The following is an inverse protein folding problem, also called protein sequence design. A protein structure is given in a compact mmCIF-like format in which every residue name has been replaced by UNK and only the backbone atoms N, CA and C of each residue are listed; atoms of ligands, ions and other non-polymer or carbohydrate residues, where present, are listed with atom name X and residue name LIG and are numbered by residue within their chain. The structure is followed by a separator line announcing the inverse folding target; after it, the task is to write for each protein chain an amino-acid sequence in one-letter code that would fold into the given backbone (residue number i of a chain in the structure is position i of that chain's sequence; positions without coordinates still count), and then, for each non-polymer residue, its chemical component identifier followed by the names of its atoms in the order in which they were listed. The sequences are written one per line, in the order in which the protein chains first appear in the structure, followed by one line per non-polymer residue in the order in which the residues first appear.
data_IF_940441874205
#
_entry.id   IF_940441874205
#
_cell.length_a   1.000
_cell.length_b   1.000
_cell.length_c   1.000
_cell.angle_alpha   90.00
_cell.angle_beta   90.00
_cell.angle_gamma   90.00
#
_symmetry.space_group_name_H-M   'P 1'
#
loop_
_entity.id
_entity.type
_entity.pdbx_description
1 polymer ?
#
# COMPACT_ATOMS: atom_id res chain seq x y z
N UNK A 1 8.59 -16.05 3.48
CA UNK A 1 8.04 -17.08 4.84
C UNK A 1 6.56 -17.04 5.44
N UNK A 2 5.81 -16.35 4.96
CA UNK A 2 4.07 -16.29 5.62
C UNK A 2 3.49 -16.81 4.46
N UNK A 3 3.62 -16.92 2.89
CA UNK A 3 2.96 -17.57 2.42
C UNK A 3 3.17 -19.08 2.54
N UNK A 4 4.21 -19.62 2.90
CA UNK A 4 4.67 -20.92 3.17
C UNK A 4 3.48 -21.64 4.26
N UNK A 5 3.17 -20.73 5.50
CA UNK A 5 2.07 -21.34 6.58
C UNK A 5 1.44 -21.34 6.27
N UNK A 6 0.09 -20.74 5.44
CA UNK A 6 -1.04 -20.79 4.92
C UNK A 6 -1.08 -21.76 3.98
N UNK A 7 -0.55 -22.12 2.92
CA UNK A 7 -0.54 -23.13 1.97
C UNK A 7 -0.15 -24.34 2.60
N UNK A 8 0.81 -24.26 3.23
CA UNK A 8 1.42 -25.21 4.37
C UNK A 8 0.16 -26.36 5.64
N UNK A 9 -0.60 -25.29 6.41
CA UNK A 9 -1.69 -25.35 7.11
C UNK A 9 -3.11 -25.93 6.17
N UNK A 10 -3.55 -24.87 5.46
CA UNK A 10 -3.89 -26.04 4.35
C UNK A 10 -4.21 -26.92 3.54
N UNK A 11 -2.79 -27.69 3.15
CA UNK A 11 -2.54 -28.80 2.98
C UNK A 11 -2.36 -29.84 3.89
N UNK A 12 -1.81 -29.16 5.53
CA UNK A 12 -2.08 -30.16 6.26
C UNK A 12 -3.51 -30.71 6.67
N UNK A 13 -4.20 -29.65 6.98
CA UNK A 13 -5.49 -29.81 7.41
C UNK A 13 -6.45 -30.58 6.36
N UNK A 14 -6.04 -30.32 5.12
CA UNK A 14 -6.47 -31.27 3.78
C UNK A 14 -6.03 -33.03 4.23
N UNK A 15 -4.94 -32.73 3.71
CA UNK A 15 -4.08 -34.36 4.08
C UNK A 15 -4.51 -35.18 5.73
N UNK A 16 -5.22 -34.24 6.91
CA UNK A 16 -5.34 -34.68 7.69
C UNK A 16 -7.13 -34.97 7.59
N UNK A 17 -7.95 -34.49 6.92
CA UNK A 17 -9.20 -34.62 6.67
C UNK A 17 -9.37 -35.76 5.48
N UNK A 18 -8.35 -36.02 5.09
CA UNK A 18 -8.71 -37.26 3.81
C UNK A 18 -8.21 -38.69 4.45
N UNK A 19 -6.92 -38.57 5.64
CA UNK A 19 -6.27 -39.21 6.84
C UNK A 19 -7.80 -39.76 7.76
N UNK A 20 -8.38 -39.38 7.94
CA UNK A 20 -9.53 -39.30 9.16
C UNK A 20 -10.26 -39.62 8.28
N UNK A 21 -11.30 -38.85 7.35
CA UNK A 21 -12.17 -39.86 6.16
C UNK A 21 -11.34 -41.73 5.66
N UNK A 22 -10.28 -41.47 5.32
CA UNK A 22 -9.82 -42.94 4.77
C UNK A 22 -9.74 -43.56 6.20
N UNK A 23 -9.15 -43.34 7.54
CA UNK A 23 -9.10 -44.27 8.28
C UNK A 23 -10.59 -44.37 8.83
N UNK A 24 -11.66 -43.59 8.97
CA UNK A 24 -12.96 -43.80 9.39
C UNK A 24 -13.31 -45.23 8.61
N UNK A 25 -13.40 -44.89 7.01
CA UNK A 25 -13.71 -45.99 5.79
C UNK A 25 -12.91 -47.35 5.68
N UNK A 26 -11.59 -47.00 6.41
CA UNK A 26 -11.04 -48.48 6.37
C UNK A 26 -10.73 -49.53 7.99
N UNK A 27 -10.77 -48.70 8.81
CA UNK A 27 -10.71 -49.11 10.15
C UNK A 27 -12.22 -49.24 10.83
N UNK A 28 -12.74 -48.26 10.87
CA UNK A 28 -14.40 -48.60 11.43
C UNK A 28 -15.10 -49.69 10.71
N UNK A 29 -14.84 -49.52 9.50
CA UNK A 29 -16.19 -50.28 8.57
C UNK A 29 -15.60 -51.82 7.74
N UNK A 30 -14.04 -51.69 8.11
CA UNK A 30 -13.93 -52.95 7.70
C UNK A 30 -12.40 -53.90 8.34
N UNK A 31 -12.61 -53.21 9.74
CA UNK A 31 -11.25 -53.78 10.23
C UNK A 31 -10.37 -54.24 10.12
N UNK A 32 -9.62 -53.12 8.80
CA UNK A 32 -8.29 -53.47 8.22
C UNK A 32 -7.47 -53.35 8.81
N UNK A 33 -6.14 -54.01 8.52
CA UNK A 33 -5.05 -53.85 9.85
C UNK A 33 -4.01 -52.65 9.74
N UNK A 34 -3.38 -52.18 11.34
CA UNK A 34 -3.30 -50.84 11.49
C UNK A 34 -1.90 -50.79 10.97
N UNK A 35 -1.27 -51.68 10.07
CA UNK A 35 0.11 -51.36 9.77
C UNK A 35 -0.28 -50.90 8.10
N UNK A 36 -1.70 -51.32 7.87
CA UNK A 36 -1.45 -50.69 6.32
C UNK A 36 -2.04 -48.95 6.45
N UNK A 37 -2.50 -48.99 7.47
CA UNK A 37 -3.34 -47.41 8.26
C UNK A 37 -2.05 -46.79 8.19
N UNK A 38 -0.81 -47.41 8.72
CA UNK A 38 0.33 -46.83 9.55
C UNK A 38 1.73 -46.53 8.33
N UNK A 39 1.63 -47.71 7.68
CA UNK A 39 2.33 -46.82 6.28
C UNK A 39 1.26 -46.19 4.83
N UNK A 40 0.36 -46.08 5.00
CA UNK A 40 -0.20 -45.30 4.38
C UNK A 40 0.15 -43.72 4.72
N UNK A 41 -0.04 -43.63 6.11
CA UNK A 41 0.50 -42.50 6.90
C UNK A 41 1.88 -41.94 6.41
N UNK A 42 2.65 -42.81 6.28
CA UNK A 42 4.10 -42.95 6.54
C UNK A 42 4.52 -42.10 5.04
N UNK A 43 3.44 -43.23 4.01
CA UNK A 43 3.61 -42.63 2.59
C UNK A 43 3.42 -41.43 2.40
N UNK A 44 1.97 -40.72 3.20
CA UNK A 44 1.53 -39.43 2.85
C UNK A 44 2.30 -38.74 3.43
N UNK A 45 3.13 -38.72 4.42
CA UNK A 45 4.18 -37.77 5.31
C UNK A 45 5.22 -37.34 4.48
N UNK A 46 5.83 -38.55 3.60
CA UNK A 46 6.97 -39.00 3.00
C UNK A 46 6.80 -37.91 1.82
N UNK A 47 5.67 -38.05 1.51
CA UNK A 47 5.05 -37.20 0.19
C UNK A 47 4.70 -36.12 -0.07
N UNK A 48 4.43 -35.08 1.33
CA UNK A 48 4.00 -34.02 2.29
C UNK A 48 5.05 -33.41 2.20
N UNK A 49 6.16 -34.12 3.14
CA UNK A 49 7.81 -33.55 2.72
C UNK A 49 8.54 -33.31 1.64
N UNK A 50 8.37 -34.21 1.02
CA UNK A 50 9.19 -34.15 -0.80
C UNK A 50 8.58 -33.02 -1.21
N UNK A 51 6.85 -32.68 -1.21
CA UNK A 51 6.56 -31.99 -1.71
C UNK A 51 6.59 -30.16 -1.45
N UNK A 52 6.90 -30.61 -0.10
CA UNK A 52 7.08 -28.91 0.72
C UNK A 52 8.49 -28.79 0.60
N UNK A 53 9.13 -29.79 0.50
CA UNK A 53 11.40 -29.25 0.26
C UNK A 53 11.10 -29.24 -0.93
N UNK A 54 10.71 -29.81 -2.45
CA UNK A 54 10.71 -29.60 -3.13
C UNK A 54 9.91 -28.56 -4.20
N UNK A 55 8.97 -28.42 -3.83
CA UNK A 55 7.87 -27.64 -4.35
C UNK A 55 7.56 -26.63 -3.79
N UNK A 56 7.78 -26.38 -2.38
CA UNK A 56 7.38 -25.54 -1.62
C UNK A 56 8.09 -23.82 -2.20
N UNK A 57 8.99 -23.69 -2.86
CA UNK A 57 9.69 -22.74 -3.08
C UNK A 57 10.12 -22.92 -4.94
N UNK A 58 10.14 -23.79 -5.46
CA UNK A 58 9.74 -23.82 -6.63
C UNK A 58 8.86 -23.40 -7.87
N UNK A 59 7.38 -24.40 -7.19
CA UNK A 59 6.12 -24.08 -8.19
C UNK A 59 5.33 -23.02 -8.01
N UNK A 60 5.80 -22.41 -6.65
CA UNK A 60 4.53 -21.28 -6.34
C UNK A 60 5.45 -20.03 -7.41
N UNK A 61 6.70 -20.45 -7.93
CA UNK A 61 7.29 -19.50 -8.17
C UNK A 61 7.30 -19.15 -9.77
N UNK A 62 6.61 -20.57 -10.33
CA UNK A 62 6.44 -20.69 -11.76
C UNK A 62 4.73 -20.15 -11.52
N UNK A 63 3.94 -20.03 -10.74
CA UNK A 63 2.54 -19.10 -10.91
C UNK A 63 2.39 -17.76 -10.16
N UNK A 64 3.40 -17.07 -9.67
CA UNK A 64 3.63 -16.17 -9.33
C UNK A 64 3.83 -15.01 -10.48
N UNK A 65 2.86 -14.16 -10.74
CA UNK A 65 3.02 -12.81 -11.46
C UNK A 65 4.08 -12.26 -11.41
N UNK A 66 4.93 -12.18 -12.75
CA UNK A 66 6.26 -11.40 -12.94
C UNK A 66 6.25 -9.87 -12.97
N UNK A 67 6.35 -9.21 -11.53
CA UNK A 67 5.82 -7.60 -12.23
C UNK A 67 7.15 -7.37 -12.92
N UNK A 68 6.58 -6.14 -14.07
CA UNK A 68 7.67 -5.23 -14.60
C UNK A 68 8.72 -4.90 -14.09
N UNK A 69 9.89 -5.43 -15.28
CA UNK A 69 11.13 -4.64 -15.06
C UNK A 69 11.09 -3.07 -15.01
N UNK A 70 11.95 -2.47 -14.47
CA UNK A 70 12.63 -1.29 -14.43
C UNK A 70 13.18 -1.05 -15.78
N UNK A 71 12.44 0.39 -16.45
CA UNK A 71 12.65 0.74 -18.32
C UNK A 71 13.98 0.96 -18.51
N UNK A 72 14.51 1.21 -18.82
CA UNK A 72 15.87 1.59 -19.39
C UNK A 72 15.67 3.17 -20.13
N UNK A 73 15.44 4.21 -19.18
CA UNK A 73 15.31 5.18 -19.63
C UNK A 73 16.52 6.24 -20.70
N UNK A 74 15.64 6.59 -21.99
CA UNK A 74 17.12 8.26 -22.16
C UNK A 74 17.24 8.83 -21.38
N UNK A 75 18.35 9.08 -21.63
CA UNK A 75 19.45 9.90 -20.99
C UNK A 75 18.49 11.44 -20.09
N UNK A 76 18.01 11.94 -21.28
CA UNK A 76 17.03 13.23 -21.00
C UNK A 76 16.11 13.22 -19.52
N UNK A 77 15.89 11.90 -19.26
CA UNK A 77 14.77 11.12 -18.55
C UNK A 77 14.81 10.51 -17.20
N UNK A 78 16.55 10.64 -17.46
CA UNK A 78 17.03 9.50 -16.23
C UNK A 78 16.82 10.36 -14.82
N UNK A 79 16.25 9.25 -13.72
CA UNK A 79 16.29 10.37 -12.89
C UNK A 79 17.26 11.50 -12.15
N UNK A 80 17.55 12.35 -12.06
CA UNK A 80 18.50 12.99 -10.89
C UNK A 80 18.28 13.70 -9.73
N UNK A 81 19.55 13.73 -8.75
CA UNK A 81 19.05 14.34 -8.05
C UNK A 81 19.09 16.08 -7.62
N UNK A 82 17.66 16.93 -7.44
CA UNK A 82 17.59 18.07 -7.51
C UNK A 82 18.23 18.87 -6.26
N UNK A 83 17.89 18.17 -5.02
CA UNK A 83 18.46 18.65 -3.98
C UNK A 83 18.85 17.73 -2.58
N UNK A 84 19.77 17.74 -1.73
CA UNK A 84 20.83 16.38 -1.05
C UNK A 84 20.71 16.64 0.18
N UNK A 85 20.16 16.66 1.26
CA UNK A 85 20.73 17.21 2.53
C UNK A 85 20.62 15.46 3.77
N UNK A 86 21.57 15.28 4.12
CA UNK A 86 21.83 14.58 4.92
C UNK A 86 21.54 12.89 4.24
N UNK A 87 20.92 12.30 4.25
CA UNK A 87 20.48 11.02 3.79
C UNK A 87 19.22 11.22 2.88
N UNK A 88 18.86 12.24 2.98
CA UNK A 88 17.23 12.95 2.73
C UNK A 88 17.37 13.10 1.20
N UNK A 89 16.88 13.11 0.34
CA UNK A 89 16.89 13.43 -1.00
C UNK A 89 15.51 13.77 -1.92
N UNK A 90 15.66 14.99 -2.50
CA UNK A 90 14.19 15.12 -3.30
C UNK A 90 14.99 14.95 -4.68
N UNK A 91 14.16 13.96 -5.74
CA UNK A 91 14.86 13.48 -7.14
C UNK A 91 14.01 14.38 -8.04
N UNK A 92 14.59 14.40 -9.01
CA UNK A 92 13.84 15.49 -10.35
C UNK A 92 13.82 14.01 -11.44
N UNK A 93 12.40 13.67 -11.48
CA UNK A 93 11.95 12.99 -12.67
C UNK A 93 11.26 13.72 -13.41
N UNK A 94 11.60 12.67 -14.94
CA UNK A 94 10.82 12.86 -16.35
C UNK A 94 11.87 14.37 -16.59
N UNK A 95 11.84 15.07 -17.95
CA UNK A 95 12.66 15.70 -18.72
C UNK A 95 12.84 16.69 -17.50
N UNK A 96 14.46 16.32 -17.85
CA UNK A 96 15.58 17.03 -16.80
C UNK A 96 15.92 18.65 -17.67
N UNK A 97 15.30 19.41 -18.35
CA UNK A 97 15.87 20.53 -18.67
C UNK A 97 14.90 21.22 -18.78
N UNK A 98 13.57 21.00 -18.04
CA UNK A 98 12.50 21.27 -17.62
C UNK A 98 12.26 21.89 -16.19
N UNK A 99 12.26 23.10 -15.45
CA UNK A 99 11.65 22.80 -14.49
C UNK A 99 11.09 22.44 -13.86
N UNK A 100 10.17 21.63 -12.49
CA UNK A 100 9.05 21.23 -12.77
C UNK A 100 8.47 21.86 -11.50
N UNK A 101 6.88 21.81 -12.32
CA UNK A 101 5.63 22.43 -11.89
C UNK A 101 4.82 21.50 -10.32
N UNK A 102 5.43 20.35 -10.66
CA UNK A 102 4.66 19.61 -9.25
C UNK A 102 5.99 19.30 -8.32
N UNK A 103 5.18 19.03 -7.03
CA UNK A 103 5.79 18.78 -6.11
C UNK A 103 5.34 17.03 -5.38
N UNK A 104 5.69 16.02 -5.53
CA UNK A 104 5.16 15.18 -4.60
C UNK A 104 6.15 14.60 -3.44
N UNK A 105 5.41 14.81 -2.26
CA UNK A 105 6.26 14.71 -1.18
C UNK A 105 5.28 13.58 -0.37
N UNK A 106 5.86 12.66 0.31
CA UNK A 106 5.12 10.87 1.25
C UNK A 106 6.13 9.98 1.69
N UNK A 107 5.44 9.50 2.04
CA UNK A 107 5.74 8.30 3.06
C UNK A 107 5.42 7.20 1.69
N UNK A 108 6.25 5.51 2.26
CA UNK A 108 5.90 4.61 1.77
C UNK A 108 4.60 4.03 0.77
N UNK A 109 4.01 5.26 0.66
CA UNK A 109 2.75 4.79 -0.06
C UNK A 109 3.18 6.00 -1.52
N UNK A 110 3.69 7.18 -1.22
CA UNK A 110 4.45 7.50 -2.49
C UNK A 110 5.26 6.92 -3.31
N UNK A 111 6.20 6.24 -2.45
CA UNK A 111 7.36 4.91 -3.44
C UNK A 111 6.49 3.99 -4.16
N UNK A 112 5.37 3.86 -3.86
CA UNK A 112 4.92 2.99 -4.59
C UNK A 112 4.30 3.36 -6.14
N UNK A 113 4.21 4.47 -6.39
CA UNK A 113 3.94 5.33 -7.88
C UNK A 113 5.27 5.74 -7.95
N UNK A 114 6.40 4.76 -7.54
CA UNK A 114 8.00 5.45 -8.10
C UNK A 114 8.51 5.08 -9.32
N UNK A 115 8.14 3.75 -9.44
CA UNK A 115 7.87 3.24 -10.59
C UNK A 115 7.20 3.77 -12.16
N UNK A 116 5.76 4.24 -11.74
CA UNK A 116 5.06 5.22 -12.93
C UNK A 116 5.83 6.67 -12.83
N UNK A 117 5.99 7.13 -11.96
CA UNK A 117 6.85 8.91 -12.07
C UNK A 117 8.16 8.63 -12.42
N UNK A 118 9.03 7.76 -12.13
CA UNK A 118 10.34 7.58 -12.82
C UNK A 118 10.02 7.46 -14.70
N UNK A 119 9.65 6.74 -15.09
CA UNK A 119 8.80 6.70 -16.50
C UNK A 119 7.90 7.46 -17.15
N UNK A 120 7.54 8.59 -15.55
CA UNK A 120 6.72 9.65 -16.46
C UNK A 120 7.74 10.47 -18.05
N UNK A 121 7.41 10.27 -18.90
CA UNK A 121 8.39 11.09 -20.19
C UNK A 121 7.96 12.35 -20.66
N UNK A 122 6.96 12.74 -19.70
CA UNK A 122 5.94 13.99 -20.78
C UNK A 122 5.87 15.48 -19.42
N UNK A 123 6.41 14.91 -18.34
CA UNK A 123 6.46 15.90 -17.44
C UNK A 123 7.43 15.66 -16.29
N UNK A 124 7.97 16.91 -16.10
CA UNK A 124 8.80 16.97 -14.66
C UNK A 124 8.38 17.23 -13.63
N UNK A 125 8.60 16.66 -12.55
CA UNK A 125 8.22 16.18 -11.35
C UNK A 125 9.28 16.12 -10.16
N UNK A 126 9.64 17.30 -9.05
CA UNK A 126 10.20 16.84 -7.92
C UNK A 126 9.48 16.00 -6.96
N UNK A 127 10.62 15.20 -6.31
CA UNK A 127 9.47 13.87 -5.75
C UNK A 127 10.56 14.10 -4.18
N UNK A 128 9.83 13.98 -2.92
CA UNK A 128 10.53 14.21 -1.74
C UNK A 128 9.98 12.91 -1.22
N UNK A 129 10.76 11.54 -0.88
CA UNK A 129 10.02 10.60 -0.44
C UNK A 129 10.56 10.06 0.96
N UNK A 130 10.47 9.42 1.87
CA UNK A 130 10.95 8.74 3.09
C UNK A 130 9.92 7.82 3.34
N UNK A 131 10.97 6.33 3.72
CA UNK A 131 10.03 5.05 3.65
C UNK A 131 9.08 4.93 5.13
N UNK A 132 9.03 5.84 6.00
CA UNK A 132 8.32 5.71 7.19
C UNK A 132 7.01 7.21 7.68
N UNK A 133 7.47 8.15 7.27
CA UNK A 133 6.35 8.85 7.76
C UNK A 133 5.77 10.28 7.09
N UNK A 134 4.87 10.80 7.37
CA UNK A 134 4.80 12.10 7.07
C UNK A 134 4.37 12.90 8.48
N UNK A 135 4.45 13.78 8.50
CA UNK A 135 4.33 14.49 9.50
C UNK A 135 4.41 16.25 9.11
N UNK A 136 3.31 16.73 8.48
CA UNK A 136 3.20 18.17 7.53
C UNK A 136 3.55 19.55 8.70
N UNK A 137 3.09 19.12 9.93
CA UNK A 137 3.14 20.55 10.75
C UNK A 137 3.65 20.63 11.88
N UNK A 138 3.45 21.13 12.85
CA UNK A 138 4.65 21.28 13.83
C UNK A 138 4.10 20.52 15.06
N UNK A 139 3.03 20.18 15.20
CA UNK A 139 2.21 19.18 15.80
C UNK A 139 2.72 17.48 16.55
N UNK A 140 2.61 16.96 14.64
CA UNK A 140 3.25 15.43 14.34
C UNK A 140 4.87 16.15 14.05
N UNK A 141 5.51 16.59 13.82
CA UNK A 141 6.97 16.80 14.02
C UNK A 141 7.41 16.94 15.67
N UNK A 142 6.41 16.99 16.57
CA UNK A 142 7.17 17.12 17.68
C UNK A 142 6.45 15.81 18.49
N UNK A 143 5.87 14.99 17.95
CA UNK A 143 5.50 13.35 18.11
C UNK A 143 6.49 12.60 18.14
N UNK A 144 6.89 12.23 19.57
CA UNK A 144 8.26 10.72 19.92
C UNK A 144 7.91 10.04 19.09
N UNK A 145 7.92 9.74 18.09
CA UNK A 145 7.35 8.93 16.92
C UNK A 145 8.64 8.08 16.25
N UNK A 146 8.34 6.50 16.56
CA UNK A 146 9.40 5.62 16.27
C UNK A 146 9.76 5.64 14.55
N UNK A 147 9.29 6.73 13.93
CA UNK A 147 8.92 5.71 12.46
C UNK A 147 10.31 6.66 11.87
N UNK A 148 11.15 7.85 12.36
CA UNK A 148 12.53 8.46 11.58
C UNK A 148 13.66 7.67 12.33
N UNK A 149 14.81 7.13 12.02
CA UNK A 149 15.75 6.40 12.39
C UNK A 149 16.18 6.94 13.60
N UNK A 150 16.62 8.65 13.18
CA UNK A 150 17.37 9.58 14.07
C UNK A 150 16.22 10.90 13.96
N UNK A 151 16.29 11.94 15.32
CA UNK A 151 15.63 12.90 14.94
C UNK A 151 16.10 13.94 13.92
N UNK A 152 17.19 13.44 13.68
CA UNK A 152 18.13 14.31 12.68
C UNK A 152 17.25 14.20 11.07
N UNK A 153 17.15 12.95 11.10
CA UNK A 153 16.57 12.59 9.85
C UNK A 153 15.19 13.34 9.70
N UNK A 154 14.43 13.36 10.34
CA UNK A 154 13.62 14.03 10.72
C UNK A 154 13.64 15.67 10.33
N UNK A 155 14.61 16.47 11.10
CA UNK A 155 14.60 17.56 10.83
C UNK A 155 15.03 17.74 9.52
N UNK A 156 15.83 17.02 8.33
CA UNK A 156 16.55 17.00 7.36
C UNK A 156 15.19 16.98 6.22
N UNK A 157 14.49 16.28 6.52
CA UNK A 157 13.27 15.94 5.59
C UNK A 157 12.89 17.31 5.46
N UNK A 158 11.98 17.85 6.85
CA UNK A 158 11.90 18.93 6.77
C UNK A 158 11.91 20.45 6.22
N UNK A 159 13.36 20.46 6.28
CA UNK A 159 14.12 21.43 5.77
C UNK A 159 14.01 21.31 4.01
N UNK A 160 14.38 20.12 3.74
CA UNK A 160 13.97 19.49 2.19
C UNK A 160 12.54 19.84 1.90
N UNK A 161 11.87 19.45 2.92
CA UNK A 161 10.34 19.89 2.37
C UNK A 161 9.49 21.65 2.42
N UNK A 162 10.21 21.72 3.19
CA UNK A 162 10.02 23.43 3.24
C UNK A 162 11.07 24.27 2.22
N UNK A 163 12.59 24.01 1.94
CA UNK A 163 13.38 24.80 0.87
C UNK A 163 12.49 24.15 -0.76
N UNK A 164 11.73 23.27 -0.81
CA UNK A 164 11.64 22.68 -2.01
C UNK A 164 10.11 23.88 -2.53
N UNK A 165 9.60 23.95 -1.22
CA UNK A 165 7.78 24.69 -1.25
C UNK A 165 8.78 26.24 -1.53
N UNK A 166 9.62 26.61 -1.14
CA UNK A 166 10.21 28.19 -1.26
C UNK A 166 10.31 28.21 -2.53
N UNK A 167 10.77 27.16 -3.89
CA UNK A 167 11.12 26.76 -5.31
C UNK A 167 10.46 26.80 -6.26
N UNK A 168 9.12 26.68 -4.98
CA UNK A 168 7.88 26.66 -6.38
C UNK A 168 7.45 27.55 -6.64
N UNK A 169 6.63 28.18 -7.76
CA UNK A 169 6.39 29.45 -7.98
C UNK A 169 4.46 29.36 -7.85
N UNK A 170 4.16 30.68 -7.73
CA UNK A 170 2.54 30.75 -8.08
C UNK A 170 1.96 29.59 -9.10
N UNK A 171 0.68 28.80 -8.34
CA UNK A 171 0.28 27.98 -9.13
C UNK A 171 0.71 26.94 -9.26
N UNK A 172 1.74 26.58 -8.67
CA UNK A 172 2.23 24.90 -9.07
C UNK A 172 1.71 24.42 -7.91
N UNK A 173 1.76 22.80 -8.12
CA UNK A 173 1.22 21.76 -7.46
C UNK A 173 1.91 21.42 -6.65
N UNK A 174 1.46 20.79 -5.25
CA UNK A 174 1.80 20.08 -4.27
C UNK A 174 1.39 18.90 -4.27
N UNK A 175 1.44 17.74 -4.12
CA UNK A 175 0.76 16.73 -4.17
C UNK A 175 1.04 16.22 -2.92
N UNK A 176 0.60 15.45 -1.90
CA UNK A 176 0.58 14.92 -0.54
C UNK A 176 0.27 13.15 -0.74
N UNK A 177 1.12 12.51 -0.48
CA UNK A 177 0.56 11.06 -0.62
C UNK A 177 1.03 10.80 0.76
N UNK A 178 0.53 10.10 1.67
CA UNK A 178 0.62 9.45 2.91
C UNK A 178 -0.20 8.51 3.21
N UNK A 179 0.09 8.05 4.35
CA UNK A 179 -0.43 6.76 4.64
C UNK A 179 -1.00 7.45 6.71
N UNK A 180 -2.31 8.67 6.13
CA UNK A 180 -2.83 9.23 6.96
C UNK A 180 -3.21 8.89 8.14
N UNK A 181 -3.12 7.26 8.66
CA UNK A 181 -3.96 6.76 9.78
C UNK A 181 -2.59 5.97 10.34
N UNK A 182 -1.26 6.37 10.04
CA UNK A 182 -0.38 5.58 10.89
C UNK A 182 0.13 6.14 11.96
N UNK A 183 -0.15 7.68 12.28
CA UNK A 183 0.05 8.05 13.53
C UNK A 183 -1.23 7.71 14.83
N UNK A 184 -1.79 7.20 14.15
CA UNK A 184 -3.17 7.26 15.22
C UNK A 184 -2.58 6.58 16.21
N UNK A 185 -2.15 5.59 16.34
CA UNK A 185 -1.74 4.54 17.57
C UNK A 185 -0.76 5.33 18.40
N UNK A 186 0.13 5.82 17.92
CA UNK A 186 0.99 6.89 18.44
C UNK A 186 0.32 8.40 19.23
N UNK A 187 -0.06 8.53 18.37
CA UNK A 187 -1.27 9.63 18.94
C UNK A 187 -2.33 9.44 20.10
N UNK A 188 -2.80 8.01 20.01
CA UNK A 188 -3.80 7.83 21.13
C UNK A 188 -2.99 7.22 22.39
N UNK A 189 -1.63 6.75 22.49
CA UNK A 189 -0.61 6.56 23.33
C UNK A 189 -0.37 8.28 23.97
N UNK A 190 0.15 8.81 23.22
CA UNK A 190 0.61 10.33 24.30
C UNK A 190 -0.46 10.82 24.72
N UNK A 191 -1.70 10.62 24.32
CA UNK A 191 -2.89 11.67 24.52
C UNK A 191 -3.81 10.98 25.49
N UNK A 192 -3.30 9.53 26.09
CA UNK A 192 -3.98 8.60 26.75
C UNK A 192 -5.05 8.23 26.15
N UNK A 193 -5.65 7.70 25.12
CA UNK A 193 -6.62 7.37 24.47
C UNK A 193 -6.79 6.53 24.02
N UNK A 194 -8.15 5.79 24.17
CA UNK A 194 -8.26 4.51 23.57
C UNK A 194 -8.37 4.67 22.43
N UNK A 195 -8.28 3.59 21.52
CA UNK A 195 -8.57 3.41 20.20
C UNK A 195 -9.79 2.90 19.70
N UNK A 196 -10.65 3.83 19.77
CA UNK A 196 -12.27 3.71 19.03
C UNK A 196 -12.67 5.12 18.55
N UNK A 197 -13.70 4.97 17.68
CA UNK A 197 -14.04 6.06 16.61
C UNK A 197 -13.99 7.59 17.14
N UNK A 198 -14.15 7.63 17.93
CA UNK A 198 -13.83 9.04 19.16
C UNK A 198 -12.63 9.32 18.83
N UNK A 199 -11.62 8.87 19.26
CA UNK A 199 -10.33 9.58 19.31
C UNK A 199 -10.04 8.70 18.32
N UNK A 200 -10.25 8.48 16.86
CA UNK A 200 -9.88 8.43 15.66
C UNK A 200 -10.37 9.88 14.92
N UNK A 201 -11.22 10.13 15.26
CA UNK A 201 -12.28 11.31 15.13
C UNK A 201 -11.27 12.69 15.51
N UNK A 202 -10.43 12.82 16.51
CA UNK A 202 -9.89 13.86 17.26
C UNK A 202 -8.51 13.60 16.13
N UNK A 203 -7.74 12.51 16.03
CA UNK A 203 -6.47 12.31 15.64
C UNK A 203 -6.66 12.66 13.64
N UNK A 204 -7.48 12.57 13.53
CA UNK A 204 -7.74 13.02 12.41
C UNK A 204 -8.34 14.76 11.91
N UNK A 205 -8.74 15.35 12.87
CA UNK A 205 -8.68 16.67 13.43
C UNK A 205 -7.45 17.36 13.64
N UNK A 206 -6.80 16.58 14.81
CA UNK A 206 -5.29 17.19 14.55
C UNK A 206 -4.72 16.75 13.21
N UNK A 207 -4.86 15.51 12.68
CA UNK A 207 -3.98 16.02 11.03
C UNK A 207 -4.33 16.88 9.90
N UNK A 208 -5.75 16.90 10.27
CA UNK A 208 -6.01 18.34 9.21
C UNK A 208 -5.39 19.93 9.89
N UNK A 209 -5.52 19.93 11.11
CA UNK A 209 -5.32 21.02 11.95
C UNK A 209 -3.52 21.35 11.15
N UNK A 210 -2.94 20.07 11.58
CA UNK A 210 -1.63 20.28 10.64
C UNK A 210 -1.29 20.29 9.39
N UNK A 211 -2.13 20.08 8.92
CA UNK A 211 -2.35 20.65 6.97
C UNK A 211 -2.55 21.28 6.84
N UNK A 212 -3.26 22.32 7.51
CA UNK A 212 -3.93 23.61 7.42
C UNK A 212 -2.64 24.87 7.81
N UNK A 213 -1.99 24.13 8.66
CA UNK A 213 -0.89 25.07 9.41
C UNK A 213 0.12 25.39 8.37
N UNK A 214 0.89 24.21 7.37
CA UNK A 214 1.46 24.27 6.43
C UNK A 214 0.80 24.74 5.15
N UNK A 215 -0.05 24.82 4.38
CA UNK A 215 -0.87 24.85 3.60
C UNK A 215 -1.11 26.91 3.32
N UNK A 216 -1.63 27.12 4.76
CA UNK A 216 -1.71 28.26 4.45
C UNK A 216 -0.82 29.46 4.70
N UNK A 217 0.88 28.97 4.78
CA UNK A 217 2.15 29.18 4.63
C UNK A 217 2.18 29.86 3.84
N UNK A 218 1.93 28.73 2.31
CA UNK A 218 1.81 28.79 0.91
C UNK A 218 0.27 28.96 -0.05
N UNK A 219 -0.49 30.17 0.38
CA UNK A 219 -1.40 29.95 -0.61
C UNK A 219 -1.38 30.36 -1.91
N UNK A 220 -0.44 30.75 -2.63
CA UNK A 220 -0.62 30.65 -4.16
C UNK A 220 -0.09 29.37 -4.90
N UNK A 221 0.06 28.45 -3.85
CA UNK A 221 0.36 26.69 -3.93
C UNK A 221 -1.36 26.23 -4.38
N UNK A 222 -1.00 24.98 -5.46
CA UNK A 222 -2.23 24.42 -5.17
C UNK A 222 -1.97 22.95 -4.52
N UNK A 223 -2.23 22.78 -3.70
CA UNK A 223 -2.50 21.50 -2.86
C UNK A 223 -3.38 20.34 -3.07
N UNK A 224 -2.79 18.88 -3.46
CA UNK A 224 -3.68 17.84 -3.83
C UNK A 224 -3.09 16.76 -2.68
N UNK A 225 -4.59 16.53 -2.15
CA UNK A 225 -4.10 15.36 -0.65
C UNK A 225 -4.41 14.10 -1.22
N UNK A 226 -3.89 13.12 -1.73
CA UNK A 226 -4.20 11.69 -2.17
C UNK A 226 -4.58 10.57 -0.65
N UNK A 227 -5.89 10.57 -0.71
CA UNK A 227 -6.64 10.00 0.49
C UNK A 227 -6.31 7.95 0.82
N UNK A 228 -6.02 8.26 1.78
CA UNK A 228 -5.78 6.51 2.09
C UNK A 228 -6.43 5.59 1.16
N UNK A 229 -5.48 4.52 0.57
CA UNK A 229 -6.28 3.26 -0.08
C UNK A 229 -6.93 2.77 1.30
N UNK A 230 -8.39 1.81 0.57
CA UNK A 230 -8.86 0.90 0.80
C UNK A 230 -7.66 0.08 1.52
N UNK A 231 -7.95 -1.07 2.52
CA UNK A 231 -7.20 -2.20 3.34
C UNK A 231 -7.29 -3.37 2.84
N UNK A 232 -7.27 -4.19 1.84
CA UNK A 232 -7.86 -5.71 1.19
C UNK A 232 -7.17 -6.61 2.81
N UNK A 233 -8.15 -7.44 2.60
CA UNK A 233 -7.68 -8.70 3.41
C UNK A 233 -6.68 -9.44 2.64
N UNK A 234 -5.96 -9.49 3.82
CA UNK A 234 -3.88 -10.42 3.48
C UNK A 234 -3.99 -11.84 3.05
N UNK A 235 -5.19 -12.07 3.33
CA UNK A 235 -5.36 -13.68 2.37
C UNK A 235 -5.79 -13.52 0.65
N UNK A 236 -6.79 -12.39 0.98
CA UNK A 236 -7.25 -11.80 -0.48
C UNK A 236 -5.88 -11.68 -2.01
N UNK A 237 -5.11 -10.62 -0.58
CA UNK A 237 -3.87 -10.04 -1.53
C UNK A 237 -2.69 -11.19 -1.61
N UNK A 238 -2.66 -12.54 -1.32
CA UNK A 238 -1.77 -13.66 -1.25
C UNK A 238 -2.53 -14.47 -2.77
N UNK A 239 -3.74 -14.43 -2.61
CA UNK A 239 -4.50 -15.62 -3.63
C UNK A 239 -4.44 -14.13 -5.27
N UNK A 240 -4.28 -12.98 -5.18
CA UNK A 240 -4.07 -12.36 -6.15
C UNK A 240 -2.77 -12.71 -6.76
N UNK A 241 -1.64 -12.88 -6.19
CA UNK A 241 -0.12 -13.41 -7.00
C UNK A 241 -0.45 -14.70 -7.17
N UNK A 242 -1.10 -15.12 -7.26
CA UNK A 242 -1.42 -16.39 -7.91
C UNK A 242 -1.75 -16.22 -9.45
N UNK A 243 -1.09 -16.99 -10.48
CA UNK A 243 -1.43 -16.94 -11.82
C UNK A 243 -2.87 -17.57 -12.23
N UNK A 244 -4.10 -17.06 -11.72
CA UNK A 244 -4.84 -17.40 -12.14
C UNK A 244 -6.38 -16.49 -12.55
N UNK A 245 -7.49 -16.66 -13.11
CA UNK A 245 -8.03 -15.32 -13.18
C UNK A 245 -8.89 -15.14 -11.81
N UNK A 246 -9.23 -13.64 -12.25
CA UNK A 246 -9.99 -12.97 -11.01
C UNK A 246 -11.35 -14.07 -10.93
N UNK A 247 -11.83 -14.16 -12.25
CA UNK A 247 -13.08 -15.14 -12.22
C UNK A 247 -13.22 -16.37 -11.81
N UNK A 248 -12.30 -16.95 -11.78
CA UNK A 248 -11.39 -18.31 -11.00
C UNK A 248 -11.61 -18.21 -9.55
N UNK A 249 -10.76 -17.43 -9.11
CA UNK A 249 -10.65 -16.82 -7.66
C UNK A 249 -12.19 -16.92 -6.85
N UNK A 250 -12.56 -15.51 -7.74
CA UNK A 250 -13.83 -15.48 -7.12
C UNK A 250 -15.08 -16.71 -6.83
N UNK A 251 -15.21 -17.37 -7.72
CA UNK A 251 -15.80 -18.68 -7.97
C UNK A 251 -15.36 -19.72 -6.92
N UNK A 252 -13.97 -19.81 -6.75
CA UNK A 252 -13.44 -21.48 -6.00
C UNK A 252 -13.53 -20.79 -4.47
N UNK A 253 -12.87 -19.50 -4.57
CA UNK A 253 -12.13 -19.23 -3.28
C UNK A 253 -12.73 -18.33 -2.39
N UNK A 254 -14.13 -17.76 -3.58
CA UNK A 254 -15.00 -16.70 -2.92
C UNK A 254 -14.09 -15.55 -2.41
N UNK A 255 -13.66 -14.90 -3.47
CA UNK A 255 -12.52 -13.90 -3.08
C UNK A 255 -13.13 -12.44 -2.42
N UNK A 256 -14.33 -12.61 -2.78
CA UNK A 256 -15.67 -11.56 -2.40
C UNK A 256 -15.31 -11.53 -1.11
N UNK A 257 -15.45 -12.49 -0.32
CA UNK A 257 -15.38 -12.02 1.01
C UNK A 257 -14.23 -12.25 1.80
N UNK A 258 -12.85 -11.96 1.32
CA UNK A 258 -12.03 -11.31 1.66
C UNK A 258 -11.72 -9.91 1.14
N UNK A 259 -12.27 -9.29 0.19
CA UNK A 259 -12.29 -7.90 -0.48
C UNK A 259 -13.29 -7.16 1.21
N UNK A 260 -14.23 -7.39 1.59
CA UNK A 260 -14.52 -6.66 3.09
C UNK A 260 -13.87 -6.85 3.89
N UNK A 261 -13.96 -5.36 4.77
CA UNK A 261 -12.99 -5.01 5.39
C UNK A 261 -13.80 -5.25 6.63
N UNK A 262 -13.45 -6.10 7.42
CA UNK A 262 -14.12 -6.34 8.61
C UNK A 262 -13.82 -5.84 10.22
N UNK A 263 -12.47 -5.25 10.39
CA UNK A 263 -12.48 -4.91 11.75
C UNK A 263 -12.68 -3.43 11.50
N UNK A 264 -12.67 -2.71 12.65
CA UNK A 264 -12.07 -1.37 12.57
C UNK A 264 -11.15 -0.44 12.78
N UNK A 265 -10.15 -1.30 12.68
CA UNK A 265 -8.69 -1.27 12.62
C UNK A 265 -8.47 -0.91 11.13
N UNK A 266 -9.53 -1.22 9.90
CA UNK A 266 -9.08 -1.61 8.63
C UNK A 266 -10.38 -0.64 7.81
N UNK A 267 -11.37 0.02 8.73
CA UNK A 267 -12.35 0.64 8.12
C UNK A 267 -11.86 2.19 8.46
N UNK A 268 -10.91 2.49 9.57
CA UNK A 268 -10.69 3.85 9.67
C UNK A 268 -10.30 4.87 8.43
N UNK A 269 -9.64 4.03 8.02
CA UNK A 269 -9.16 5.02 6.59
C UNK A 269 -10.18 5.25 6.02
N UNK A 270 -11.55 5.09 5.68
CA UNK A 270 -12.90 5.47 5.22
C UNK A 270 -13.75 6.69 5.90
N UNK A 271 -13.19 6.64 7.40
CA UNK A 271 -13.34 7.83 8.14
C UNK A 271 -12.04 8.95 8.22
N UNK A 272 -11.06 8.42 7.80
CA UNK A 272 -9.80 9.20 7.50
C UNK A 272 -10.28 10.56 6.22
N UNK A 273 -10.65 9.43 5.33
CA UNK A 273 -10.93 10.00 3.93
C UNK A 273 -11.96 11.17 3.98
N UNK A 274 -13.11 10.39 4.23
CA UNK A 274 -14.29 11.47 4.87
C UNK A 274 -14.03 12.99 5.10
N UNK A 275 -12.97 12.77 6.48
CA UNK A 275 -12.59 14.12 6.81
C UNK A 275 -11.79 15.05 5.93
N UNK A 276 -11.23 14.38 5.11
CA UNK A 276 -10.31 14.85 4.45
C UNK A 276 -10.86 15.84 3.42
N UNK A 277 -12.01 15.02 2.98
CA UNK A 277 -13.01 15.57 1.77
C UNK A 277 -13.27 16.51 2.10
N UNK A 278 -14.37 16.83 3.23
CA UNK A 278 -14.55 17.70 4.22
C UNK A 278 -13.46 19.44 3.92
N UNK A 279 -12.70 18.66 4.25
CA UNK A 279 -11.43 19.74 4.95
C UNK A 279 -11.38 20.17 3.41
N UNK A 280 -11.24 20.00 2.19
CA UNK A 280 -10.71 20.38 0.89
C UNK A 280 -11.69 21.20 0.43
N UNK A 281 -12.95 20.34 0.49
CA UNK A 281 -14.54 21.17 -0.12
C UNK A 281 -14.43 22.74 0.43
N UNK A 282 -13.82 22.92 1.94
CA UNK A 282 -13.72 24.07 2.52
C UNK A 282 -12.92 25.19 1.96
N UNK A 283 -11.70 24.47 1.60
CA UNK A 283 -10.53 25.19 0.92
C UNK A 283 -10.15 25.17 -0.16
N UNK A 284 -9.92 26.70 -0.55
CA UNK A 284 -9.98 27.07 -1.60
C UNK A 284 -9.00 26.58 -2.77
N UNK A 285 -7.25 26.06 -2.62
CA UNK A 285 -6.32 26.01 -2.87
C UNK A 285 -5.69 24.47 -2.68
N UNK A 286 -6.87 23.48 -2.04
CA UNK A 286 -6.79 21.80 -1.32
C UNK A 286 -7.55 21.40 -2.29
N UNK A 287 -7.36 20.03 -2.42
CA UNK A 287 -8.42 19.29 -3.52
C UNK A 287 -8.59 17.75 -2.94
N UNK A 288 -8.58 17.13 -3.03
CA UNK A 288 -8.67 16.34 -2.61
C UNK A 288 -8.67 14.70 -3.93
N UNK A 289 -7.81 13.86 -3.95
CA UNK A 289 -7.95 12.74 -4.73
C UNK A 289 -8.02 11.19 -4.01
N UNK A 290 -9.26 11.23 -4.39
CA UNK A 290 -9.19 9.76 -3.87
C UNK A 290 -8.69 8.86 -4.93
N UNK A 291 -7.96 8.05 -4.16
CA UNK A 291 -6.86 6.96 -5.19
C UNK A 291 -7.88 5.35 -5.09
N UNK A 292 -8.88 5.36 -4.74
CA UNK A 292 -9.82 4.27 -4.67
C UNK A 292 -10.70 4.02 -5.89
N UNK A 293 -10.73 5.11 -6.57
CA UNK A 293 -11.95 5.63 -7.95
C UNK A 293 -10.96 4.27 -9.10
N UNK A 294 -10.34 4.21 -9.31
CA UNK A 294 -9.62 3.66 -10.37
C UNK A 294 -9.60 2.15 -10.00
N UNK A 295 -10.04 1.73 -8.77
CA UNK A 295 -10.12 0.09 -8.27
C UNK A 295 -11.30 0.17 -8.24
N UNK A 296 -12.63 0.71 -8.50
CA UNK A 296 -13.78 0.89 -7.71
C UNK A 296 -14.92 0.12 -8.99
N UNK A 297 -15.50 -0.74 -8.60
CA UNK A 297 -15.97 -1.76 -9.28
C UNK A 297 -17.49 -1.32 -9.38
N UNK A 298 -18.28 -1.26 -7.81
CA UNK A 298 -19.47 -0.43 -7.82
C UNK A 298 -18.98 0.11 -6.53
N UNK A 299 -20.57 0.52 -5.56
CA UNK A 299 -20.26 1.50 -4.45
C UNK A 299 -19.58 1.35 -3.08
N UNK A 300 -19.27 -0.02 -2.99
CA UNK A 300 -19.04 -0.90 -1.75
C UNK A 300 -17.69 -1.95 -2.13
N UNK A 301 -17.20 -2.04 -3.36
CA UNK A 301 -16.65 -2.95 -3.75
C UNK A 301 -15.78 -2.53 -4.99
N UNK A 302 -14.11 -3.10 -4.52
CA UNK A 302 -13.02 -2.50 -4.86
C UNK A 302 -12.48 -3.65 -5.75
N UNK A 303 -11.77 -3.75 -6.87
CA UNK A 303 -11.41 -4.88 -7.79
C UNK A 303 -9.37 -5.05 -6.71
N UNK A 304 -9.11 -6.29 -6.94
CA UNK A 304 -7.69 -6.30 -6.33
C UNK A 304 -7.19 -6.34 -7.52
N UNK A 305 -7.62 -6.51 -8.79
CA UNK A 305 -7.07 -7.29 -10.39
C UNK A 305 -7.08 -5.49 -10.93
N UNK A 306 -6.16 -5.60 -12.30
CA UNK A 306 -6.15 -4.64 -13.09
C UNK A 306 -5.75 -5.97 -14.17
N UNK A 307 -6.42 -6.11 -15.31
CA UNK A 307 -6.40 -6.77 -16.32
C UNK A 307 -5.57 -8.03 -16.04
N UNK A 308 -6.62 -8.56 -15.30
CA UNK A 308 -6.01 -10.27 -14.30
C UNK A 308 -4.60 -10.43 -14.04
N UNK A 309 -4.27 -9.30 -13.01
CA UNK A 309 -3.26 -8.86 -13.03
C UNK A 309 -3.30 -8.77 -10.94
N UNK A 310 -2.64 -9.25 -10.10
CA UNK A 310 -2.98 -8.41 -9.03
C UNK A 310 -1.88 -6.99 -8.45
N UNK A 311 -3.01 -6.16 -8.30
CA UNK A 311 -2.71 -5.00 -8.03
C UNK A 311 -2.13 -4.75 -6.16
N UNK A 312 -1.98 -5.34 -5.31
CA UNK A 312 -1.61 -5.41 -4.48
C UNK A 312 -0.28 -6.15 -4.04
N UNK A 313 0.98 -5.43 -3.39
CA UNK A 313 2.06 -6.79 -2.66
C UNK A 313 1.92 -7.10 -1.84
N UNK A 314 1.02 -6.39 -0.31
CA UNK A 314 0.53 -6.44 0.42
C UNK A 314 -0.75 -5.61 0.79
N UNK A 315 -1.47 -5.90 2.05
CA UNK A 315 -2.41 -4.86 2.33
C UNK A 315 -2.53 -3.51 2.58
N UNK A 316 -0.95 -3.23 2.27
CA UNK A 316 -0.80 -1.28 2.61
C UNK A 316 -0.35 -1.21 1.15
N UNK A 317 0.72 -1.72 0.38
CA UNK A 317 1.41 -1.66 -0.60
C UNK A 317 0.83 -2.05 -1.97
N UNK A 318 1.09 -1.43 -3.34
CA UNK A 318 0.25 -1.92 -4.77
C UNK A 318 2.17 -2.56 -5.03
N UNK A 319 1.39 -3.48 -6.01
CA UNK A 319 2.60 -3.99 -6.97
C UNK A 319 3.01 -2.88 -7.87
N UNK A 320 4.34 -2.99 -8.44
CA UNK A 320 4.73 -1.89 -9.78
C UNK A 320 3.03 -1.50 -10.74
N UNK A 321 2.68 -2.73 -11.19
CA UNK A 321 1.36 -2.52 -11.86
C UNK A 321 0.00 -1.84 -11.26
N UNK A 322 0.17 -1.75 -9.79
CA UNK A 322 -0.94 -1.17 -9.16
C UNK A 322 -0.43 0.11 -8.46
N UNK A 323 0.80 0.37 -8.38
CA UNK A 323 1.05 1.93 -8.22
C UNK A 323 1.44 2.60 -9.41
N UNK A 324 1.32 2.05 -11.14
CA UNK A 324 1.42 2.68 -12.05
C UNK A 324 -0.25 3.04 -12.38
N UNK A 325 -1.18 2.11 -12.00
CA UNK A 325 -2.78 2.65 -12.35
C UNK A 325 -2.93 3.74 -11.38
N UNK A 326 -2.54 3.48 -10.54
CA UNK A 326 -2.88 4.65 -9.23
C UNK A 326 -2.29 6.26 -9.61
N UNK A 327 -1.13 5.89 -9.79
CA UNK A 327 -0.48 6.94 -10.43
C UNK A 327 -0.45 7.55 -11.76
N UNK A 328 -0.80 7.01 -12.89
CA UNK A 328 -1.30 7.54 -13.35
C UNK A 328 -2.51 8.05 -13.37
N UNK A 329 -3.64 7.79 -12.67
CA UNK A 329 -4.88 8.22 -12.25
C UNK A 329 -4.70 9.81 -11.45
N UNK A 330 -3.73 9.41 -10.82
CA UNK A 330 -3.26 10.84 -9.58
C UNK A 330 -2.82 11.87 -10.84
N UNK A 331 -1.70 11.38 -11.47
CA UNK A 331 -1.10 12.77 -12.67
C UNK A 331 -1.93 13.00 -13.50
N UNK A 332 -3.27 12.29 -13.94
CA UNK A 332 -4.46 12.90 -14.83
C UNK A 332 -5.06 13.74 -14.03
N UNK A 333 -5.40 13.64 -12.46
CA UNK A 333 -6.63 14.44 -11.91
C UNK A 333 -5.59 15.77 -11.41
N UNK A 334 -4.65 15.78 -11.76
CA UNK A 334 -3.87 16.92 -11.42
C UNK A 334 -3.58 17.90 -12.37
N UNK A 335 -3.88 16.96 -13.57
CA UNK A 335 -3.12 17.80 -15.20
C UNK A 335 -4.56 18.33 -15.62
N UNK A 336 -5.77 17.53 -15.74
CA UNK A 336 -7.02 18.43 -16.04
C UNK A 336 -7.42 19.55 -16.25
N UNK A 337 -7.04 20.25 -15.48
CA UNK A 337 -6.64 21.31 -15.02
C UNK A 337 -5.43 22.50 -15.92
#
# INVERSE_FOLDING_TARGET
GYTDTVLSCSIVILVILIFTALSYIFTEKRKVDYRLTLTLFLLCFVAYYHFHKNFGNNYLSNFIIEQPQDMVLPKEYTPSIAFKEGNEIVWHYGLQTETPKIFFVGDSNLIQYDYYLKNINKRSVYVLEHAAMMAYGSYFTNLKTIFFNTLEDKETFYKLYKETLNKLSDGNKVVLCGRWDILYRSYCTENNLQLNQTSLQKYTDAVISDLNEQISLHPNLKFYIVGCSFVPNKTAVIWTKVNLSESFLEKFINLELFRRTVDFERNHTAIINSKLISYCKNSSNVEFIDRNIPLARDEAKYSLFKDNTGIFEDPLHYTKIGGTVIGQYIIENICTE
#
